data_IF_547700245532
#
_entry.id   IF_547700245532
#
_cell.length_a   1.000
_cell.length_b   1.000
_cell.length_c   1.000
_cell.angle_alpha   90.00
_cell.angle_beta   90.00
_cell.angle_gamma   90.00
#
_symmetry.space_group_name_H-M   'P 1'
#
loop_
_entity.id
_entity.type
_entity.pdbx_description
1 polymer ?
#
# COMPACT_ATOMS: atom_id res chain seq x y z
N UNK A 1 -15.03 6.80 -6.80
CA UNK A 1 -14.24 6.03 -6.14
C UNK A 1 -14.32 5.33 -5.06
N UNK A 2 -14.51 4.30 -4.30
CA UNK A 2 -13.96 3.69 -3.59
C UNK A 2 -12.59 2.86 -3.54
N UNK A 3 -11.92 3.20 -2.64
CA UNK A 3 -10.56 2.44 -2.53
C UNK A 3 -10.55 2.00 -1.14
N UNK A 4 -10.28 0.71 -1.56
CA UNK A 4 -9.92 -0.84 -0.59
C UNK A 4 -8.75 -0.93 0.20
N UNK A 5 -7.88 0.01 1.05
CA UNK A 5 -6.10 -0.03 1.32
C UNK A 5 -6.66 -1.68 2.50
N UNK A 6 -5.42 -2.47 2.33
CA UNK A 6 -5.05 -3.33 2.77
C UNK A 6 -3.44 -3.27 3.48
N UNK A 7 -3.24 -3.04 5.15
CA UNK A 7 -2.02 -3.16 5.52
C UNK A 7 -1.95 -4.44 6.56
N UNK A 8 -0.66 -5.03 6.08
CA UNK A 8 -0.21 -6.43 6.40
C UNK A 8 -0.63 -7.50 6.11
N UNK A 9 -1.16 -7.46 4.94
CA UNK A 9 -1.19 -8.54 3.74
C UNK A 9 -0.28 -8.63 2.55
N UNK A 10 0.19 -9.55 1.73
CA UNK A 10 0.90 -9.68 0.49
C UNK A 10 -0.05 -9.14 -0.47
N UNK A 11 0.69 -8.71 -1.50
CA UNK A 11 0.32 -7.64 -2.62
C UNK A 11 -0.28 -8.58 -3.53
N UNK A 12 -0.01 -10.31 -3.55
CA UNK A 12 -0.33 -10.98 -4.48
C UNK A 12 -1.91 -11.85 -3.70
N UNK A 13 -1.85 -12.14 -2.42
CA UNK A 13 -3.13 -12.15 -1.82
C UNK A 13 -3.98 -10.97 -2.47
N UNK A 14 -4.01 -9.66 -2.04
CA UNK A 14 -4.78 -8.89 -2.43
C UNK A 14 -4.94 -8.76 -3.77
N UNK A 15 -4.08 -9.12 -5.03
CA UNK A 15 -4.35 -9.26 -6.56
C UNK A 15 -5.35 -9.94 -6.97
N UNK A 16 -5.33 -11.65 -5.62
CA UNK A 16 -6.14 -12.47 -6.28
C UNK A 16 -7.91 -12.02 -5.63
N UNK A 17 -7.27 -11.51 -4.06
CA UNK A 17 -8.60 -11.09 -3.48
C UNK A 17 -9.74 -9.93 -4.47
N UNK A 18 -9.11 -9.10 -5.49
CA UNK A 18 -9.29 -8.02 -5.68
C UNK A 18 -10.48 -8.95 -6.99
N UNK A 19 -9.37 -9.93 -7.94
CA UNK A 19 -10.40 -10.65 -9.07
C UNK A 19 -11.39 -11.53 -8.61
N UNK A 20 -11.81 -12.09 -7.59
CA UNK A 20 -13.04 -12.87 -6.57
C UNK A 20 -13.79 -11.57 -6.22
N UNK A 21 -13.59 -10.57 -5.23
CA UNK A 21 -14.75 -9.98 -4.92
C UNK A 21 -14.88 -8.70 -5.53
N UNK A 22 -14.58 -8.05 -6.51
CA UNK A 22 -14.66 -6.89 -6.83
C UNK A 22 -16.22 -6.60 -7.37
N UNK A 23 -16.71 -7.10 -8.28
CA UNK A 23 -18.50 -7.64 -8.85
C UNK A 23 -19.10 -7.39 -7.89
N UNK A 24 -18.66 -8.33 -6.75
CA UNK A 24 -19.85 -8.25 -5.45
C UNK A 24 -19.63 -7.23 -4.67
N UNK A 25 -18.12 -6.36 -4.20
CA UNK A 25 -18.32 -5.36 -3.84
C UNK A 25 -18.42 -3.91 -4.55
N UNK A 26 -18.80 -4.17 -5.61
CA UNK A 26 -19.14 -3.48 -6.61
C UNK A 26 -21.05 -3.64 -6.78
N UNK A 27 -21.54 -4.25 -6.35
CA UNK A 27 -22.90 -4.58 -6.09
C UNK A 27 -23.32 -4.15 -5.04
N UNK A 28 -22.66 -4.18 -3.81
CA UNK A 28 -22.49 -4.23 -1.96
C UNK A 28 -22.90 -2.35 -1.94
N UNK A 29 -21.58 -1.88 -3.11
CA UNK A 29 -21.62 -0.43 -2.88
C UNK A 29 -23.00 0.45 -3.98
N UNK A 30 -23.52 -0.41 -4.84
CA UNK A 30 -24.65 -0.25 -5.76
C UNK A 30 -23.99 0.93 -6.93
N UNK A 31 -22.43 0.34 -7.37
CA UNK A 31 -21.50 1.40 -7.75
C UNK A 31 -21.23 0.64 -9.36
N UNK A 32 -20.29 1.16 -9.91
CA UNK A 32 -19.82 0.61 -11.61
C UNK A 32 -18.48 -0.29 -10.68
N UNK A 33 -18.31 -1.70 -11.13
CA UNK A 33 -16.31 -1.78 -10.75
C UNK A 33 -15.69 -1.07 -11.01
N UNK A 34 -15.65 -0.34 -12.30
CA UNK A 34 -14.19 0.48 -12.30
C UNK A 34 -14.37 1.82 -11.06
N UNK A 35 -15.27 1.66 -10.28
CA UNK A 35 -15.48 2.58 -9.16
C UNK A 35 -14.44 2.20 -7.77
N UNK A 36 -14.58 0.85 -8.05
CA UNK A 36 -13.28 -0.21 -6.99
C UNK A 36 -12.34 -0.23 -7.06
N UNK A 37 -11.40 0.26 -6.27
CA UNK A 37 -9.78 0.24 -6.15
C UNK A 37 -9.36 -0.71 -4.87
N UNK A 38 -8.27 -1.57 -5.25
CA UNK A 38 -7.71 -1.91 -4.17
C UNK A 38 -6.30 -2.04 -4.10
N UNK A 39 -5.82 -1.32 -2.88
CA UNK A 39 -4.42 -0.41 -2.87
C UNK A 39 -3.79 -1.71 -1.58
N UNK A 40 -3.00 -2.27 -1.83
CA UNK A 40 -2.05 -3.32 -1.45
C UNK A 40 -0.35 -2.40 -1.32
N UNK A 41 -0.10 -1.34 -0.31
CA UNK A 41 0.92 -1.51 -0.13
C UNK A 41 2.17 -2.45 0.22
N UNK A 42 3.60 -2.18 0.13
CA UNK A 42 4.57 -3.03 0.41
C UNK A 42 4.57 -2.83 2.45
N UNK A 43 3.69 -3.20 2.98
CA UNK A 43 3.75 -2.66 4.28
C UNK A 43 3.83 -3.73 5.29
N UNK A 44 4.46 -3.72 6.64
CA UNK A 44 4.70 -4.72 7.69
C UNK A 44 3.66 -3.58 8.68
N UNK A 45 2.96 -4.81 9.62
CA UNK A 45 2.27 -4.09 10.98
C UNK A 45 3.52 -4.61 12.15
N UNK A 46 3.28 -3.79 12.67
CA UNK A 46 4.42 -4.33 14.24
C UNK A 46 3.38 -3.82 15.27
N UNK A 47 3.34 -4.45 16.32
CA UNK A 47 3.15 -4.24 17.92
C UNK A 47 3.86 -4.86 18.47
N UNK A 48 4.18 -3.60 19.87
CA UNK A 48 5.25 -3.62 20.73
C UNK A 48 6.70 -4.21 20.31
N UNK A 49 7.38 -3.95 18.95
CA UNK A 49 8.50 -4.57 18.48
C UNK A 49 8.73 -5.55 17.73
N UNK A 50 7.29 -6.28 17.79
CA UNK A 50 7.24 -7.92 17.25
C UNK A 50 5.92 -7.31 15.76
N UNK A 51 6.84 -8.13 14.91
CA UNK A 51 6.07 -8.34 12.95
C UNK A 51 5.07 -9.28 13.49
N UNK A 52 3.80 -8.31 12.87
CA UNK A 52 2.29 -8.91 12.82
C UNK A 52 1.74 -9.33 11.60
N UNK A 53 2.43 -9.04 10.36
CA UNK A 53 1.64 -9.14 8.77
C UNK A 53 1.48 -10.42 9.20
N UNK A 54 0.24 -10.75 8.25
CA UNK A 54 -0.43 -11.94 8.18
C UNK A 54 -0.66 -12.41 9.38
N UNK A 55 -0.45 -12.09 10.34
CA UNK A 55 -1.49 -12.11 11.56
C UNK A 55 -2.52 -11.16 11.87
N UNK A 56 -2.24 -9.93 11.69
CA UNK A 56 -3.08 -8.93 11.90
C UNK A 56 -3.49 -8.20 10.46
N UNK A 57 -4.09 -7.57 9.85
CA UNK A 57 -4.51 -7.24 8.81
C UNK A 57 -5.69 -5.93 9.50
N UNK A 58 -4.94 -4.47 8.63
CA UNK A 58 -5.92 -3.34 8.72
C UNK A 58 -6.51 -2.99 7.67
N UNK A 59 -7.76 -2.56 7.09
CA UNK A 59 -8.23 -2.45 6.11
C UNK A 59 -9.24 -1.18 6.66
N UNK A 60 -8.98 -0.53 5.26
CA UNK A 60 -9.49 0.78 5.48
C UNK A 60 -10.07 1.16 3.47
N UNK A 61 -11.59 1.64 4.13
CA UNK A 61 -12.43 1.57 3.46
C UNK A 61 -12.57 3.29 3.07
N UNK A 62 -12.12 3.70 1.86
CA UNK A 62 -11.78 5.63 1.82
C UNK A 62 -13.11 5.58 0.65
N UNK A 63 -14.10 5.90 1.20
CA UNK A 63 -15.08 6.19 0.04
C UNK A 63 -16.66 7.85 0.24
N UNK A 64 -16.77 8.29 -0.88
CA UNK A 64 -17.48 9.30 -1.25
C UNK A 64 -18.55 8.81 0.60
N UNK A 65 -19.19 10.07 1.42
CA UNK A 65 -19.85 10.41 2.21
C UNK A 65 -21.31 9.52 1.83
N UNK A 66 -21.80 9.59 0.55
CA UNK A 66 -23.01 8.73 0.29
C UNK A 66 -23.31 7.60 0.09
N UNK A 67 -22.21 6.63 0.17
CA UNK A 67 -22.14 5.50 0.36
C UNK A 67 -21.98 4.90 1.95
N UNK A 68 -22.13 5.93 2.66
CA UNK A 68 -22.21 5.61 4.49
C UNK A 68 -23.71 4.93 4.67
N UNK A 69 -24.80 4.47 4.18
CA UNK A 69 -25.55 3.64 4.28
C UNK A 69 -25.79 2.18 4.08
N UNK A 70 -24.54 1.78 3.17
CA UNK A 70 -24.11 0.80 2.87
C UNK A 70 -23.12 -0.08 3.75
N UNK A 71 -22.54 0.70 4.35
CA UNK A 71 -21.39 0.79 5.44
C UNK A 71 -21.69 -0.77 5.74
N UNK A 72 -22.42 -0.81 6.30
CA UNK A 72 -22.65 -2.32 7.60
C UNK A 72 -22.29 -3.53 6.53
N UNK A 73 -23.26 -3.48 5.25
CA UNK A 73 -23.62 -4.71 4.31
C UNK A 73 -22.45 -4.96 3.99
N UNK A 74 -21.35 -3.58 3.08
CA UNK A 74 -19.88 -3.90 3.10
C UNK A 74 -19.16 -4.49 4.20
N UNK A 75 -19.18 -3.88 5.61
CA UNK A 75 -18.25 -4.34 6.64
C UNK A 75 -18.29 -5.78 6.70
N UNK A 76 -19.76 -6.29 6.80
CA UNK A 76 -20.44 -7.66 7.11
C UNK A 76 -19.61 -8.50 6.05
N UNK A 77 -20.05 -8.34 4.45
CA UNK A 77 -19.16 -9.12 3.94
C UNK A 77 -17.40 -9.53 3.72
N UNK A 78 -16.95 -8.00 3.66
CA UNK A 78 -15.33 -7.86 4.18
C UNK A 78 -14.99 -8.97 5.22
N UNK A 79 -15.23 -8.70 6.43
CA UNK A 79 -15.46 -9.04 7.62
C UNK A 79 -15.20 -11.01 7.76
N UNK A 80 -16.58 -11.49 6.50
CA UNK A 80 -16.54 -12.69 6.57
C UNK A 80 -15.80 -13.21 5.47
N UNK A 81 -15.59 -13.03 4.71
CA UNK A 81 -14.07 -13.20 3.76
C UNK A 81 -12.41 -13.18 3.89
N UNK A 82 -12.65 -11.99 4.69
CA UNK A 82 -11.17 -11.72 4.91
C UNK A 82 -10.69 -12.73 6.18
N UNK A 83 -11.02 -13.36 6.29
CA UNK A 83 -10.70 -14.24 8.05
C UNK A 83 -10.21 -15.47 6.93
N UNK A 84 -9.96 -15.88 5.48
CA UNK A 84 -9.15 -17.06 5.08
C UNK A 84 -7.61 -16.25 4.63
N UNK A 85 -7.31 -15.32 4.91
CA UNK A 85 -5.85 -14.81 4.78
C UNK A 85 -5.31 -13.93 5.86
N UNK A 86 -6.23 -13.66 7.08
CA UNK A 86 -6.05 -13.29 9.13
C UNK A 86 -6.50 -13.81 9.63
N UNK A 87 -5.64 -13.79 11.06
CA UNK A 87 -6.32 -14.15 11.69
C UNK A 87 -7.13 -13.22 12.54
N UNK A 88 -6.94 -12.00 12.74
CA UNK A 88 -7.26 -10.99 13.49
C UNK A 88 -7.56 -9.23 12.22
N UNK A 89 -8.61 -8.67 12.05
CA UNK A 89 -9.20 -8.04 11.01
C UNK A 89 -9.51 -7.07 11.86
N UNK A 90 -9.13 -5.72 11.30
CA UNK A 90 -9.39 -4.43 11.93
C UNK A 90 -10.20 -4.12 10.24
N UNK A 91 -11.21 -3.25 10.26
CA UNK A 91 -11.93 -2.26 9.34
C UNK A 91 -12.92 -1.08 9.04
N UNK A 92 -12.14 -0.59 9.17
CA UNK A 92 -12.18 1.38 9.40
C UNK A 92 -12.78 2.05 8.07
N UNK A 93 -13.71 3.00 8.07
CA UNK A 93 -14.28 3.12 6.82
C UNK A 93 -14.19 5.15 7.16
N UNK A 94 -13.37 5.91 5.92
CA UNK A 94 -12.78 6.94 5.65
C UNK A 94 -13.81 7.60 4.63
N UNK A 95 -14.64 8.82 5.09
CA UNK A 95 -15.63 8.92 4.28
C UNK A 95 -15.21 10.55 4.20
N UNK A 96 -15.42 10.88 2.40
CA UNK A 96 -15.01 12.08 1.80
C UNK A 96 -15.98 12.93 1.01
N UNK A 97 -15.79 14.18 1.41
CA UNK A 97 -16.86 14.60 0.60
C UNK A 97 -16.62 15.12 -0.93
N UNK A 98 -17.86 14.56 -2.23
CA UNK A 98 -17.39 14.26 -3.43
C UNK A 98 -16.75 15.89 -3.73
N UNK A 99 -17.29 16.75 -3.26
CA UNK A 99 -16.41 18.08 -3.74
C UNK A 99 -14.91 18.29 -3.17
N UNK A 100 -14.33 17.55 -2.23
CA UNK A 100 -13.03 17.75 -2.30
C UNK A 100 -12.30 16.59 -3.05
N UNK A 101 -12.68 16.12 -4.25
CA UNK A 101 -12.05 15.22 -4.76
C UNK A 101 -11.82 15.58 -6.30
N UNK A 102 -10.68 15.55 -7.17
CA UNK A 102 -10.60 16.21 -8.55
C UNK A 102 -10.32 14.85 -8.96
N UNK A 103 -10.58 14.84 -10.33
CA UNK A 103 -9.92 13.75 -10.97
C UNK A 103 -9.63 14.39 -12.25
N UNK A 104 -8.72 13.50 -13.52
CA UNK A 104 -8.01 13.95 -14.31
C UNK A 104 -8.42 12.64 -15.06
N UNK A 105 -9.10 12.40 -16.13
CA UNK A 105 -9.03 11.29 -16.61
C UNK A 105 -8.74 11.35 -17.91
N UNK A 106 -7.67 9.94 -18.48
CA UNK A 106 -7.15 10.71 -20.09
C UNK A 106 -7.59 9.77 -20.86
N UNK A 107 -8.76 10.57 -21.89
CA UNK A 107 -9.57 9.90 -23.32
C UNK A 107 -8.99 8.86 -23.70
N UNK A 108 -7.50 8.79 -24.45
CA UNK A 108 -6.55 7.95 -25.00
C UNK A 108 -6.47 6.79 -24.70
N UNK A 109 -6.49 6.48 -23.54
CA UNK A 109 -6.23 5.40 -22.98
C UNK A 109 -7.39 4.80 -21.93
N UNK A 110 -7.15 3.47 -22.10
CA UNK A 110 -8.33 2.78 -21.15
C UNK A 110 -8.25 3.12 -19.39
N UNK A 111 -9.09 3.31 -18.74
CA UNK A 111 -8.89 3.72 -17.37
C UNK A 111 -7.72 2.62 -16.62
N UNK A 112 -8.28 1.42 -16.99
CA UNK A 112 -7.62 0.27 -16.49
C UNK A 112 -7.37 -1.05 -17.49
N UNK A 113 -5.90 -1.16 -17.18
CA UNK A 113 -5.58 -2.24 -18.08
C UNK A 113 -6.12 -3.99 -17.38
N UNK A 114 -6.36 -4.34 -18.54
CA UNK A 114 -7.15 -5.78 -18.56
C UNK A 114 -6.09 -7.08 -18.82
N UNK A 115 -6.54 -8.08 -18.64
CA UNK A 115 -5.95 -9.49 -18.46
C UNK A 115 -4.95 -9.25 -20.30
N UNK A 116 -5.71 -9.06 -21.42
CA UNK A 116 -5.47 -8.94 -22.79
C UNK A 116 -4.47 -7.66 -23.17
N UNK A 117 -4.13 -6.89 -22.47
CA UNK A 117 -3.53 -5.70 -22.39
C UNK A 117 -1.65 -6.61 -21.73
N UNK A 118 -1.60 -7.23 -20.87
CA UNK A 118 -0.49 -8.51 -19.96
C UNK A 118 0.16 -8.88 -21.17
N UNK A 119 1.19 -8.56 -21.73
CA UNK A 119 2.30 -9.17 -22.88
C UNK A 119 3.27 -10.31 -21.41
N UNK A 120 2.35 -11.45 -21.08
CA UNK A 120 3.43 -12.71 -20.54
C UNK A 120 5.29 -12.35 -21.47
N UNK A 121 6.22 -11.78 -19.72
CA UNK A 121 7.46 -12.18 -20.79
C UNK A 121 8.30 -13.30 -20.48
N UNK A 122 8.17 -14.24 -21.21
CA UNK A 122 8.85 -15.09 -21.34
C UNK A 122 10.25 -15.14 -20.39
N UNK A 123 10.48 -14.94 -19.26
CA UNK A 123 11.72 -15.21 -18.88
C UNK A 123 11.90 -16.62 -18.74
N UNK A 124 12.88 -16.49 -19.82
CA UNK A 124 13.57 -18.07 -19.70
C UNK A 124 14.92 -17.38 -18.67
N UNK A 125 14.87 -18.53 -17.31
CA UNK A 125 15.82 -18.21 -16.69
C UNK A 125 17.00 -19.33 -17.08
N UNK A 126 17.74 -18.73 -17.91
CA UNK A 126 19.15 -19.42 -18.51
C UNK A 126 19.78 -20.21 -16.74
N UNK A 127 19.75 -21.49 -16.43
CA UNK A 127 20.57 -22.03 -15.43
C UNK A 127 21.62 -22.03 -15.78
N UNK A 128 22.41 -21.04 -15.70
CA UNK A 128 23.68 -21.50 -15.94
C UNK A 128 24.77 -21.68 -14.79
N UNK A 129 24.25 -23.50 -14.24
CA UNK A 129 24.44 -23.81 -13.00
C UNK A 129 26.23 -23.52 -12.38
N UNK A 130 26.62 -22.21 -12.07
CA UNK A 130 28.04 -21.74 -11.54
C UNK A 130 28.09 -22.07 -10.07
N UNK A 131 28.15 -23.15 -9.49
CA UNK A 131 28.70 -23.22 -8.29
C UNK A 131 30.36 -22.76 -7.61
N UNK A 132 30.28 -22.17 -7.55
CA UNK A 132 31.90 -21.24 -6.71
C UNK A 132 31.67 -21.42 -5.12
N UNK A 133 31.45 -22.45 -4.46
CA UNK A 133 31.83 -22.47 -3.22
C UNK A 133 33.08 -22.33 -2.84
N UNK A 134 33.70 -21.12 -2.18
CA UNK A 134 34.77 -21.15 -1.45
C UNK A 134 34.79 -19.34 -1.09
N UNK A 135 34.35 -19.44 0.16
CA UNK A 135 34.89 -17.85 1.16
C UNK A 135 33.44 -17.98 2.52
N UNK A 136 32.99 -18.23 2.56
CA UNK A 136 32.28 -18.39 3.87
C UNK A 136 33.74 -18.36 4.83
N UNK A 137 34.08 -17.30 5.26
CA UNK A 137 34.73 -17.32 6.91
C UNK A 137 34.68 -15.76 7.25
N UNK A 138 34.15 -15.35 8.09
CA UNK A 138 34.69 -13.67 8.55
C UNK A 138 33.52 -13.29 9.27
N UNK A 139 33.14 -13.93 10.90
CA UNK A 139 32.23 -12.94 11.55
C UNK A 139 32.96 -11.94 12.13
N UNK A 140 32.56 -10.95 11.62
CA UNK A 140 32.85 -8.97 12.64
C UNK A 140 31.60 -9.10 12.79
N UNK A 141 31.28 -8.76 14.08
CA UNK A 141 30.09 -7.91 14.90
C UNK A 141 29.94 -7.07 14.25
N UNK A 142 29.90 -6.01 13.33
CA UNK A 142 29.91 -4.76 13.18
C UNK A 142 28.61 -4.21 13.60
N UNK A 143 28.37 -3.70 14.47
CA UNK A 143 26.83 -2.96 14.86
C UNK A 143 26.56 -2.25 13.39
N UNK A 144 24.79 -2.39 13.19
CA UNK A 144 24.82 -1.82 11.71
C UNK A 144 24.71 -0.03 11.90
N UNK A 145 25.03 0.20 13.07
CA UNK A 145 24.92 1.62 13.47
C UNK A 145 26.30 2.59 13.58
N UNK A 146 27.79 1.41 13.51
CA UNK A 146 28.92 2.10 13.51
C UNK A 146 29.23 2.07 11.84
N UNK A 147 28.56 2.42 10.89
CA UNK A 147 29.60 3.37 9.51
C UNK A 147 30.37 4.08 10.03
N UNK A 148 31.53 3.28 10.93
CA UNK A 148 32.58 4.10 10.66
C UNK A 148 33.45 4.77 9.66
N UNK A 149 32.85 4.64 8.32
CA UNK A 149 33.63 5.01 6.90
C UNK A 149 33.08 6.44 6.48
N UNK A 150 31.83 6.82 7.74
CA UNK A 150 31.14 8.29 6.83
C UNK A 150 32.06 9.21 8.28
N UNK A 151 33.05 9.85 7.34
CA UNK A 151 33.54 11.42 7.50
C UNK A 151 32.82 12.52 7.75
N UNK A 152 31.87 12.95 8.62
CA UNK A 152 31.28 13.94 9.18
C UNK A 152 31.18 15.26 8.64
N UNK A 153 32.13 15.47 8.55
CA UNK A 153 32.96 16.62 7.69
C UNK A 153 33.09 16.68 5.93
N UNK A 154 32.96 15.82 5.25
CA UNK A 154 33.41 15.29 4.09
C UNK A 154 32.22 16.36 3.06
N UNK A 155 32.54 17.19 2.28
CA UNK A 155 31.94 18.10 1.75
C UNK A 155 31.06 17.35 0.46
N UNK A 156 31.62 16.73 0.08
CA UNK A 156 31.29 15.73 -1.06
C UNK A 156 30.04 14.54 -0.32
N UNK A 157 29.89 14.38 1.02
CA UNK A 157 29.19 13.82 1.61
C UNK A 157 27.57 13.75 0.96
N UNK A 158 26.56 13.49 0.44
CA UNK A 158 25.20 13.96 0.14
C UNK A 158 24.77 14.38 1.27
N UNK A 159 24.72 15.87 2.11
CA UNK A 159 23.79 15.79 3.04
C UNK A 159 22.13 15.66 3.18
N UNK A 160 21.56 14.74 3.16
CA UNK A 160 20.29 14.65 2.94
C UNK A 160 18.70 15.76 3.66
N UNK A 161 19.39 16.38 4.07
CA UNK A 161 18.58 17.85 4.76
C UNK A 161 18.07 16.94 6.32
N UNK A 162 17.54 17.93 6.95
CA UNK A 162 16.58 17.28 7.84
C UNK A 162 15.59 18.04 7.36
N UNK A 163 14.57 16.68 6.70
CA UNK A 163 13.52 16.60 5.58
C UNK A 163 12.50 17.61 6.22
N UNK A 164 12.17 17.98 7.76
CA UNK A 164 11.67 18.24 8.23
C UNK A 164 11.99 19.69 8.87
N UNK A 165 12.97 20.68 8.33
CA UNK A 165 12.99 21.66 8.54
C UNK A 165 12.24 22.82 8.00
N UNK A 166 11.61 23.76 8.56
CA UNK A 166 11.01 24.76 8.22
C UNK A 166 9.51 24.18 7.84
N UNK A 167 9.42 22.73 8.31
CA UNK A 167 8.14 22.21 8.03
C UNK A 167 6.41 23.10 9.08
N UNK A 168 7.01 23.36 9.80
CA UNK A 168 5.98 23.77 10.77
C UNK A 168 5.82 25.62 10.40
N UNK A 169 6.76 25.98 9.86
CA UNK A 169 6.52 27.33 9.09
C UNK A 169 5.85 27.22 8.10
N UNK A 170 6.04 26.47 7.14
CA UNK A 170 4.90 25.97 5.66
C UNK A 170 3.73 25.44 6.56
N UNK A 171 3.51 24.79 7.51
CA UNK A 171 1.70 24.44 8.21
C UNK A 171 0.87 26.12 8.60
N UNK A 172 1.66 26.79 8.79
CA UNK A 172 1.71 27.82 9.61
C UNK A 172 0.88 29.22 8.41
N UNK A 173 1.97 29.31 7.21
CA UNK A 173 1.69 30.04 6.20
C UNK A 173 0.46 29.71 5.05
N UNK A 174 0.35 28.27 5.04
CA UNK A 174 -1.20 27.44 4.49
C UNK A 174 -1.91 27.74 5.64
N UNK A 175 -2.57 27.92 6.81
CA UNK A 175 -3.50 28.02 7.39
C UNK A 175 -3.42 29.77 7.71
N UNK A 176 -2.90 30.58 7.24
CA UNK A 176 -2.99 31.89 6.53
C UNK A 176 -3.65 32.25 5.60
N UNK A 177 -2.90 31.57 4.42
CA UNK A 177 -3.97 31.67 2.58
C UNK A 177 -4.94 31.20 2.88
N UNK A 178 -5.86 29.89 3.90
CA UNK A 178 -6.74 29.67 3.88
C UNK A 178 -7.74 30.30 4.70
N UNK A 179 -7.35 31.52 5.37
CA UNK A 179 -8.75 32.56 6.12
C UNK A 179 -8.93 33.53 4.89
#
# INVERSE_FOLDING_TARGET
MITISFLGLDQFVVGRYSKEHTKALASLFETSEDEINFYAPNSMVFHNGVEQTSWNLIVIVKAPTKYKPLEKVVAKYLLETLPLFSIHIELEFEYFETSSRYEKINPDYPRYIDQGHIKEVDVTFDNDDGCLDECCHGHDDANPNDRADLDYNDPNQIYLGNAFEDFDKKLEKAKKESK
#
